data_IF_328076798010
#
_entry.id   IF_328076798010
#
_cell.length_a   1.000
_cell.length_b   1.000
_cell.length_c   1.000
_cell.angle_alpha   90.00
_cell.angle_beta   90.00
_cell.angle_gamma   90.00
#
_symmetry.space_group_name_H-M   'P 1'
#
loop_
_entity.id
_entity.type
_entity.pdbx_description
1 polymer ?
#
# COMPACT_ATOMS: atom_id res chain seq x y z
N UNK A 1 -2.42 13.92 34.93
CA UNK A 1 -3.86 13.38 34.76
C UNK A 1 -3.82 13.82 32.93
N UNK A 2 -3.63 14.46 32.41
CA UNK A 2 -3.95 15.29 30.99
C UNK A 2 -2.83 15.08 30.73
N UNK A 3 -1.27 15.00 31.20
CA UNK A 3 -0.32 14.83 30.69
C UNK A 3 -0.01 13.04 30.79
N UNK A 4 -0.83 11.96 31.44
CA UNK A 4 -0.70 10.61 31.07
C UNK A 4 -2.45 10.47 29.80
N UNK A 5 -2.38 11.21 29.79
CA UNK A 5 -3.60 11.02 28.25
C UNK A 5 -3.38 11.16 27.11
N UNK A 6 -2.30 11.99 27.07
CA UNK A 6 -1.41 12.73 26.00
C UNK A 6 -0.33 11.67 26.02
N UNK A 7 0.20 11.15 26.80
CA UNK A 7 1.01 9.89 26.61
C UNK A 7 0.60 8.75 26.16
N UNK A 8 -0.50 8.10 26.29
CA UNK A 8 -1.28 7.06 26.21
C UNK A 8 -1.84 7.38 24.57
N UNK A 9 -2.29 8.73 24.40
CA UNK A 9 -2.64 9.19 22.88
C UNK A 9 -1.36 8.76 22.03
N UNK A 10 0.11 9.12 22.59
CA UNK A 10 1.55 8.92 21.48
C UNK A 10 1.25 7.33 21.27
N UNK A 11 1.86 6.73 22.41
CA UNK A 11 1.97 5.71 22.45
C UNK A 11 0.63 4.63 21.51
N UNK A 12 -0.39 4.84 21.82
CA UNK A 12 -1.35 4.44 20.74
C UNK A 12 -1.37 4.29 19.56
N UNK A 13 -1.06 5.49 18.61
CA UNK A 13 -0.44 6.17 17.61
C UNK A 13 0.45 5.63 16.75
N UNK A 14 1.76 5.41 18.05
CA UNK A 14 3.12 4.67 17.91
C UNK A 14 2.99 3.32 17.20
N UNK A 15 2.28 2.19 18.53
CA UNK A 15 1.67 1.13 17.68
C UNK A 15 0.73 1.35 16.38
N UNK A 16 -0.17 1.71 16.17
CA UNK A 16 -0.77 1.83 14.97
C UNK A 16 0.10 2.76 13.82
N UNK A 17 1.00 2.94 14.12
CA UNK A 17 1.97 3.33 12.60
C UNK A 17 3.12 1.74 12.94
N UNK A 18 3.34 1.48 14.10
CA UNK A 18 4.22 -0.15 13.97
C UNK A 18 3.52 -0.82 12.95
N UNK A 19 2.15 -1.50 13.21
CA UNK A 19 1.87 -1.97 12.86
C UNK A 19 1.65 -2.27 11.20
N UNK A 20 1.25 -1.02 11.23
CA UNK A 20 0.65 -0.88 9.55
C UNK A 20 2.01 -0.93 8.83
N UNK A 21 3.18 -0.03 9.30
CA UNK A 21 4.66 -0.54 8.89
C UNK A 21 5.47 -1.60 8.34
N UNK A 22 4.47 -2.45 9.73
CA UNK A 22 5.15 -4.06 9.46
C UNK A 22 4.02 -5.06 8.15
N UNK A 23 3.26 -4.66 8.44
CA UNK A 23 1.81 -5.23 7.57
C UNK A 23 2.92 -5.18 6.13
N UNK A 24 3.07 -3.65 5.57
CA UNK A 24 3.56 -3.56 4.29
C UNK A 24 4.83 -3.78 4.14
N UNK A 25 5.73 -3.70 5.31
CA UNK A 25 7.03 -4.95 4.84
C UNK A 25 6.89 -6.15 4.74
N UNK A 26 5.85 -6.55 5.04
CA UNK A 26 5.76 -8.19 4.99
C UNK A 26 5.27 -8.25 3.55
N UNK A 27 4.54 -7.58 3.20
CA UNK A 27 4.08 -7.80 1.88
C UNK A 27 4.84 -6.96 0.45
N UNK A 28 5.81 -6.32 1.22
CA UNK A 28 7.16 -5.93 0.05
C UNK A 28 7.80 -7.01 -1.27
N UNK A 29 8.26 -7.94 -0.19
CA UNK A 29 8.78 -9.16 -0.70
C UNK A 29 7.71 -9.90 -1.83
N UNK A 30 6.32 -10.18 -1.77
CA UNK A 30 5.80 -10.47 -3.04
C UNK A 30 5.66 -9.89 -3.93
N UNK A 31 5.49 -8.55 -3.80
CA UNK A 31 5.86 -7.27 -5.26
C UNK A 31 6.58 -7.53 -5.66
N UNK A 32 7.63 -7.74 -4.71
CA UNK A 32 9.39 -7.79 -5.71
C UNK A 32 9.44 -9.07 -6.56
N UNK A 33 8.85 -9.96 -6.38
CA UNK A 33 9.10 -11.39 -6.95
C UNK A 33 8.25 -11.36 -7.89
N UNK A 34 7.22 -10.73 -7.77
CA UNK A 34 6.15 -10.26 -9.17
C UNK A 34 6.81 -9.84 -10.02
N UNK A 35 7.47 -8.55 -9.76
CA UNK A 35 8.04 -7.48 -10.54
C UNK A 35 9.26 -8.23 -11.32
N UNK A 36 10.32 -9.56 -10.78
CA UNK A 36 11.36 -9.89 -11.02
C UNK A 36 10.47 -10.79 -12.21
N UNK A 37 9.61 -11.55 -12.02
CA UNK A 37 8.97 -12.86 -12.71
C UNK A 37 8.16 -11.85 -13.86
N UNK A 38 7.68 -11.07 -13.74
CA UNK A 38 7.14 -9.90 -15.09
C UNK A 38 8.64 -9.96 -16.15
N UNK A 39 9.47 -9.14 -15.49
CA UNK A 39 10.82 -8.72 -15.94
C UNK A 39 10.96 -10.02 -17.15
N UNK A 40 11.56 -11.06 -16.12
CA UNK A 40 12.14 -12.53 -16.26
C UNK A 40 11.00 -12.98 -17.97
N UNK A 41 10.23 -12.96 -17.40
CA UNK A 41 8.91 -13.50 -18.50
C UNK A 41 9.38 -12.54 -20.24
N UNK A 42 9.33 -10.99 -19.76
CA UNK A 42 9.27 -10.19 -20.90
C UNK A 42 10.48 -10.36 -21.59
N UNK A 43 12.10 -10.58 -21.05
CA UNK A 43 13.50 -11.15 -21.84
C UNK A 43 12.76 -12.62 -22.76
N UNK A 44 12.15 -13.12 -21.76
CA UNK A 44 12.45 -14.86 -22.45
C UNK A 44 11.33 -14.16 -24.11
N UNK A 45 10.19 -13.70 -23.78
CA UNK A 45 9.48 -13.63 -24.98
C UNK A 45 10.59 -12.80 -26.17
N UNK A 46 11.02 -11.34 -25.43
CA UNK A 46 11.82 -10.42 -26.59
C UNK A 46 13.16 -11.44 -26.99
N UNK A 47 13.57 -12.45 -26.20
CA UNK A 47 14.45 -13.78 -27.13
C UNK A 47 13.71 -14.46 -28.02
N UNK A 48 12.32 -14.78 -27.78
CA UNK A 48 11.51 -15.70 -28.66
C UNK A 48 11.23 -14.60 -30.07
N UNK A 49 10.72 -13.12 -29.71
CA UNK A 49 10.70 -12.43 -30.97
C UNK A 49 11.61 -12.35 -32.19
N UNK A 50 12.64 -12.16 -31.37
CA UNK A 50 14.27 -12.27 -32.16
C UNK A 50 14.41 -13.53 -33.48
N UNK A 51 14.07 -14.73 -32.43
CA UNK A 51 14.46 -16.07 -33.02
C UNK A 51 12.86 -15.94 -34.12
N UNK A 52 12.51 -15.60 -33.96
CA UNK A 52 10.69 -15.71 -34.86
C UNK A 52 11.19 -14.96 -35.84
N UNK A 53 11.44 -13.69 -35.75
CA UNK A 53 11.63 -12.51 -36.82
C UNK A 53 12.86 -13.18 -37.71
N UNK A 54 13.97 -13.70 -37.35
CA UNK A 54 15.01 -13.92 -38.12
C UNK A 54 14.36 -15.53 -39.11
N UNK A 55 13.67 -16.37 -38.61
CA UNK A 55 12.96 -17.75 -39.12
C UNK A 55 11.78 -17.27 -40.31
N UNK A 56 11.48 -16.28 -40.07
CA UNK A 56 10.42 -15.40 -40.69
C UNK A 56 11.51 -14.58 -42.09
N UNK A 57 12.36 -13.89 -42.09
CA UNK A 57 13.05 -13.50 -42.96
C UNK A 57 13.75 -14.96 -43.68
N UNK A 58 14.34 -15.69 -43.30
CA UNK A 58 14.59 -16.92 -43.98
C UNK A 58 13.39 -17.85 -44.16
N UNK A 59 12.66 -17.72 -44.29
CA UNK A 59 11.18 -18.54 -44.91
C UNK A 59 11.15 -17.72 -46.32
N UNK A 60 10.68 -16.08 -46.00
CA UNK A 60 10.48 -15.46 -46.94
C UNK A 60 11.86 -15.17 -48.21
N UNK A 61 12.99 -15.24 -47.66
CA UNK A 61 14.27 -15.57 -48.99
C UNK A 61 13.80 -17.27 -49.82
N UNK A 62 13.28 -18.03 -48.58
CA UNK A 62 13.30 -19.57 -49.32
C UNK A 62 11.57 -19.27 -50.49
N UNK A 63 10.94 -18.46 -49.90
CA UNK A 63 9.33 -18.98 -51.17
C UNK A 63 9.76 -17.65 -52.33
N UNK A 64 10.50 -16.15 -51.83
CA UNK A 64 11.03 -15.61 -53.16
C UNK A 64 12.00 -16.49 -54.38
N UNK A 65 12.93 -17.07 -53.25
CA UNK A 65 13.51 -17.81 -54.63
C UNK A 65 12.80 -19.40 -55.16
N UNK A 66 11.80 -20.16 -54.45
CA UNK A 66 10.93 -20.66 -55.30
C UNK A 66 9.99 -19.95 -56.01
N UNK A 67 9.32 -19.38 -55.83
CA UNK A 67 9.04 -18.21 -57.02
C UNK A 67 9.27 -18.01 -58.20
N UNK A 68 11.04 -17.52 -57.76
CA UNK A 68 11.64 -17.02 -59.21
C UNK A 68 11.93 -18.58 -60.09
N UNK A 69 12.16 -19.74 -59.56
CA UNK A 69 12.31 -21.22 -60.09
C UNK A 69 10.78 -21.29 -60.78
N UNK A 70 9.71 -20.87 -59.82
CA UNK A 70 8.26 -21.20 -60.81
C UNK A 70 8.59 -20.85 -62.27
N UNK A 71 8.51 -19.30 -61.97
CA UNK A 71 8.51 -17.90 -62.60
C UNK A 71 9.67 -18.65 -64.52
N UNK A 72 10.64 -19.12 -63.92
CA UNK A 72 11.24 -19.02 -64.89
C UNK A 72 11.01 -20.26 -65.76
N UNK A 73 10.73 -21.47 -65.28
CA UNK A 73 10.06 -22.63 -65.72
C UNK A 73 8.97 -22.46 -66.30
N UNK A 74 7.89 -21.58 -66.35
CA UNK A 74 6.71 -21.01 -66.82
C UNK A 74 7.40 -20.58 -68.42
N UNK A 75 8.69 -19.97 -68.45
CA UNK A 75 9.50 -18.83 -69.18
C UNK A 75 9.98 -19.71 -70.70
N UNK A 76 10.72 -20.41 -69.81
CA UNK A 76 11.24 -22.38 -70.70
C UNK A 76 10.09 -23.12 -70.94
N UNK A 77 9.54 -22.82 -71.98
CA UNK A 77 8.93 -24.25 -72.75
C UNK A 77 9.03 -25.61 -73.00
N UNK A 78 10.07 -26.25 -71.97
CA UNK A 78 10.67 -27.12 -72.22
C UNK A 78 11.14 -27.73 -71.43
N UNK A 79 10.97 -27.07 -69.81
CA UNK A 79 10.95 -27.39 -68.50
C UNK A 79 10.10 -28.71 -67.91
N UNK A 80 10.36 -29.46 -67.45
CA UNK A 80 9.61 -30.74 -66.91
C UNK A 80 8.60 -29.79 -65.97
N UNK A 81 7.47 -29.76 -66.47
CA UNK A 81 6.11 -29.35 -65.53
C UNK A 81 6.05 -29.80 -64.28
N UNK A 82 6.37 -31.02 -63.71
CA UNK A 82 6.62 -31.89 -62.93
C UNK A 82 7.32 -31.45 -61.95
N UNK A 83 8.44 -30.35 -61.65
CA UNK A 83 9.60 -29.89 -61.38
C UNK A 83 8.54 -27.81 -60.34
N UNK A 84 8.30 -27.40 -61.81
CA UNK A 84 7.60 -26.18 -61.34
C UNK A 84 6.27 -26.59 -60.47
N UNK A 85 5.49 -27.64 -60.71
CA UNK A 85 4.45 -27.73 -60.01
C UNK A 85 4.97 -27.90 -58.47
N UNK A 86 5.84 -28.96 -58.27
CA UNK A 86 6.41 -29.38 -57.08
C UNK A 86 6.76 -28.10 -56.17
N UNK A 87 7.70 -27.14 -57.19
CA UNK A 87 8.10 -25.50 -56.69
C UNK A 87 6.97 -24.78 -55.92
N UNK A 88 5.83 -25.21 -56.68
CA UNK A 88 4.95 -23.89 -57.03
C UNK A 88 3.97 -24.86 -55.10
N UNK A 89 3.61 -25.89 -55.31
CA UNK A 89 2.78 -26.33 -54.39
C UNK A 89 3.74 -26.26 -52.53
N UNK A 90 5.15 -25.90 -53.00
CA UNK A 90 6.37 -26.10 -51.82
C UNK A 90 5.95 -24.44 -51.36
N UNK A 91 6.14 -23.98 -52.74
CA UNK A 91 6.04 -21.99 -52.20
C UNK A 91 4.47 -21.91 -51.56
N UNK A 92 3.48 -22.47 -52.18
CA UNK A 92 2.30 -22.15 -51.26
C UNK A 92 2.28 -22.34 -49.75
N UNK A 93 2.85 -23.47 -49.55
CA UNK A 93 3.17 -24.24 -48.07
C UNK A 93 3.76 -23.48 -47.38
N UNK A 94 4.59 -23.51 -47.84
CA UNK A 94 5.70 -21.72 -46.65
C UNK A 94 4.81 -20.80 -46.91
N UNK A 95 4.24 -20.21 -47.37
CA UNK A 95 3.53 -19.41 -47.58
C UNK A 95 2.44 -18.99 -46.12
N UNK A 96 1.76 -20.35 -46.26
CA UNK A 96 0.89 -20.09 -44.95
C UNK A 96 1.26 -20.42 -43.96
N UNK A 97 2.50 -21.35 -43.72
CA UNK A 97 3.30 -21.64 -42.45
C UNK A 97 4.30 -20.01 -42.39
N UNK A 98 4.47 -19.48 -43.49
CA UNK A 98 5.02 -17.61 -42.84
C UNK A 98 3.96 -16.87 -41.85
N UNK A 99 2.55 -17.08 -42.81
CA UNK A 99 1.83 -16.28 -42.14
C UNK A 99 1.10 -16.72 -40.85
N UNK A 100 1.19 -18.26 -40.51
CA UNK A 100 0.75 -18.91 -39.52
C UNK A 100 1.98 -18.19 -37.97
N UNK A 101 3.25 -17.80 -38.46
CA UNK A 101 4.42 -17.45 -37.89
C UNK A 101 4.24 -15.97 -37.45
N UNK A 102 3.62 -15.23 -38.69
CA UNK A 102 3.74 -13.23 -38.47
C UNK A 102 2.78 -13.38 -37.43
N UNK A 103 1.43 -14.13 -37.68
CA UNK A 103 0.02 -14.08 -36.56
C UNK A 103 0.98 -14.36 -34.86
N UNK A 104 1.74 -15.57 -35.05
CA UNK A 104 2.25 -15.70 -33.58
C UNK A 104 3.52 -14.72 -33.17
N UNK A 105 4.25 -14.25 -34.23
CA UNK A 105 5.31 -13.00 -33.97
C UNK A 105 4.49 -11.75 -33.01
N UNK A 106 3.16 -11.33 -34.21
CA UNK A 106 2.53 -10.05 -34.17
C UNK A 106 1.87 -10.74 -32.15
N UNK A 107 1.37 -11.40 -32.03
CA UNK A 107 1.07 -12.38 -30.63
C UNK A 107 1.70 -12.32 -29.66
N UNK A 108 3.07 -12.49 -29.72
CA UNK A 108 4.74 -12.35 -29.14
C UNK A 108 4.32 -10.81 -28.99
N UNK A 109 4.67 -10.37 -29.88
CA UNK A 109 4.92 -9.09 -29.34
C UNK A 109 4.18 -8.24 -28.59
N UNK A 110 2.90 -8.40 -28.92
CA UNK A 110 1.48 -7.42 -28.17
C UNK A 110 1.96 -8.45 -26.72
N UNK A 111 1.85 -9.60 -26.05
CA UNK A 111 2.43 -10.26 -24.50
C UNK A 111 3.45 -9.70 -24.21
N UNK A 112 4.97 -8.95 -25.29
CA UNK A 112 6.01 -8.44 -24.77
C UNK A 112 5.41 -7.22 -23.99
N UNK A 113 4.54 -6.02 -24.78
CA UNK A 113 3.76 -5.16 -24.65
C UNK A 113 3.18 -5.08 -23.54
N UNK A 114 2.44 -6.02 -23.16
CA UNK A 114 2.12 -5.83 -22.03
C UNK A 114 2.30 -6.05 -20.59
N UNK A 115 3.47 -7.02 -20.93
CA UNK A 115 4.36 -7.28 -20.11
C UNK A 115 4.90 -6.00 -19.10
N UNK A 116 5.72 -5.96 -20.26
CA UNK A 116 6.41 -4.36 -19.59
C UNK A 116 5.33 -3.37 -19.43
N UNK A 117 4.69 -3.21 -19.60
CA UNK A 117 3.38 -2.33 -19.27
C UNK A 117 2.97 -2.92 -17.90
N UNK A 118 2.59 -3.96 -17.53
CA UNK A 118 2.78 -4.86 -16.02
C UNK A 118 3.85 -4.48 -15.51
N UNK A 119 5.42 -4.72 -16.16
CA UNK A 119 6.39 -4.33 -15.01
C UNK A 119 6.23 -2.85 -14.21
N UNK A 120 5.95 -1.75 -15.45
CA UNK A 120 5.96 -0.62 -15.15
C UNK A 120 5.39 0.28 -14.09
N UNK A 121 3.88 -0.44 -14.00
CA UNK A 121 2.46 -0.29 -12.95
C UNK A 121 3.17 -1.11 -11.58
N UNK A 122 3.61 -2.32 -11.62
CA UNK A 122 4.31 -2.74 -10.74
C UNK A 122 5.01 -2.12 -10.00
N UNK A 123 6.05 -1.68 -10.76
CA UNK A 123 7.30 -0.95 -10.11
C UNK A 123 6.80 0.65 -9.35
N UNK A 124 5.70 1.13 -10.18
CA UNK A 124 5.16 2.40 -9.46
C UNK A 124 4.46 1.92 -8.17
N UNK A 125 3.79 1.04 -8.14
CA UNK A 125 3.02 0.56 -6.98
C UNK A 125 4.11 0.26 -5.67
N UNK A 126 5.42 -0.29 -5.56
CA UNK A 126 6.38 -1.13 -4.96
C UNK A 126 6.87 0.47 -4.78
N UNK A 127 7.31 1.28 -5.37
CA UNK A 127 7.96 2.75 -4.69
C UNK A 127 6.92 3.65 -4.34
N UNK A 128 5.72 3.52 -4.77
CA UNK A 128 4.17 4.02 -3.66
C UNK A 128 4.76 3.56 -2.24
N UNK A 129 4.31 2.44 -2.22
CA UNK A 129 4.26 1.54 -1.23
C UNK A 129 5.83 1.92 -0.26
N UNK A 130 6.93 2.01 -0.62
CA UNK A 130 8.43 1.99 0.05
C UNK A 130 8.37 3.79 0.46
N UNK A 131 7.97 4.67 0.04
CA UNK A 131 7.59 5.97 0.17
C UNK A 131 6.85 6.41 1.49
N UNK A 132 5.28 4.88 1.60
CA UNK A 132 4.53 5.09 2.36
C UNK A 132 4.86 4.41 4.05
N UNK A 133 6.13 3.34 4.01
CA UNK A 133 6.86 3.16 4.99
C UNK A 133 7.89 4.31 5.23
N UNK A 134 8.21 4.78 4.84
CA UNK A 134 9.28 5.72 4.97
C UNK A 134 8.39 6.97 5.98
N UNK A 135 7.09 7.12 5.45
CA UNK A 135 6.44 8.32 5.76
C UNK A 135 6.06 7.70 7.51
N UNK A 136 5.32 6.23 7.52
CA UNK A 136 4.90 5.60 9.05
C UNK A 136 6.29 5.58 9.78
N UNK A 137 7.85 5.24 9.63
CA UNK A 137 8.33 5.30 10.30
C UNK A 137 9.00 6.41 10.45
N UNK A 138 8.99 7.64 9.69
CA UNK A 138 8.97 9.06 10.22
C UNK A 138 7.98 9.29 11.54
N UNK A 139 6.78 9.01 11.45
CA UNK A 139 5.93 9.31 12.09
C UNK A 139 5.98 8.26 13.70
N UNK A 140 6.31 6.73 13.35
CA UNK A 140 6.52 6.12 14.48
C UNK A 140 7.96 6.73 15.58
N UNK A 141 8.95 7.24 14.79
CA UNK A 141 9.57 7.81 15.22
C UNK A 141 9.60 9.53 16.32
N UNK A 142 8.56 10.26 15.66
CA UNK A 142 8.14 11.69 16.31
C UNK A 142 7.43 11.15 17.56
N UNK A 143 6.47 10.03 17.39
CA UNK A 143 5.61 9.57 18.56
C UNK A 143 6.53 8.72 19.87
N UNK A 144 7.21 8.09 19.51
CA UNK A 144 8.39 7.51 20.18
C UNK A 144 8.89 8.84 20.76
N UNK A 145 9.86 8.86 19.89
CA UNK A 145 10.60 10.38 21.05
C UNK A 145 9.51 11.72 22.14
N UNK A 146 8.18 11.76 21.53
CA UNK A 146 7.13 12.72 22.32
C UNK A 146 6.69 11.40 23.31
N UNK A 147 6.44 9.97 23.06
CA UNK A 147 6.08 9.23 24.62
C UNK A 147 7.37 9.41 25.21
N UNK A 148 8.06 9.44 24.91
CA UNK A 148 9.62 9.32 26.00
C UNK A 148 9.84 10.16 26.86
N UNK A 149 9.34 11.63 26.29
CA UNK A 149 9.44 12.91 26.69
C UNK A 149 8.29 12.89 27.53
N UNK A 150 7.20 12.69 27.93
CA UNK A 150 5.87 13.17 28.01
C UNK A 150 6.17 12.08 29.05
N UNK A 151 7.28 10.31 29.02
CA UNK A 151 6.37 9.81 30.15
C UNK A 151 8.01 10.53 31.26
N UNK A 152 9.23 11.13 30.63
CA UNK A 152 10.21 11.69 31.31
C UNK A 152 9.50 13.04 32.19
N UNK A 153 8.54 13.51 31.70
CA UNK A 153 8.17 14.54 32.45
C UNK A 153 6.74 14.23 33.66
N UNK A 154 6.41 13.18 33.19
CA UNK A 154 5.59 12.50 34.07
C UNK A 154 6.08 11.88 35.31
N UNK A 155 7.29 11.31 35.08
CA UNK A 155 8.05 10.61 36.58
C UNK A 155 8.81 11.71 37.44
N UNK A 156 9.22 12.43 36.64
CA UNK A 156 9.35 14.08 37.30
C UNK A 156 8.91 14.71 38.21
N UNK A 157 7.44 14.84 37.86
CA UNK A 157 6.33 15.25 38.74
C UNK A 157 5.42 13.83 39.92
N UNK A 158 5.97 13.09 39.79
CA UNK A 158 5.64 11.99 41.03
C UNK A 158 7.03 12.08 41.70
N UNK A 159 8.50 12.05 41.00
CA UNK A 159 9.51 12.29 42.34
C UNK A 159 9.17 13.64 43.26
N UNK A 160 8.56 14.95 42.68
CA UNK A 160 8.29 16.09 43.05
C UNK A 160 7.09 16.52 44.00
N UNK A 161 6.43 14.86 43.20
CA UNK A 161 5.16 15.07 44.55
C UNK A 161 5.49 14.32 46.08
N UNK A 162 6.45 13.44 45.87
CA UNK A 162 7.08 12.47 46.76
C UNK A 162 8.29 13.42 47.70
N UNK A 163 8.66 14.42 47.30
CA UNK A 163 9.84 15.00 48.33
C UNK A 163 8.68 16.19 49.01
N UNK A 164 7.79 16.56 48.55
CA UNK A 164 7.16 17.71 49.59
C UNK A 164 6.00 17.36 50.59
N UNK A 165 5.96 15.98 50.56
CA UNK A 165 5.12 15.21 51.56
C UNK A 165 6.26 15.09 52.72
N UNK A 166 7.17 15.21 52.61
CA UNK A 166 8.37 15.29 53.88
C UNK A 166 8.59 16.81 54.16
N UNK A 167 8.19 18.02 53.85
CA UNK A 167 8.68 19.13 54.58
C UNK A 167 7.16 20.41 55.15
N UNK A 168 6.26 19.41 55.55
CA UNK A 168 5.34 20.90 55.93
C UNK A 168 4.94 20.20 57.66
N UNK A 169 6.35 20.30 58.30
CA UNK A 169 6.02 20.64 59.55
C UNK A 169 6.61 22.23 60.25
N UNK A 170 6.48 23.37 59.71
CA UNK A 170 7.08 24.38 59.97
C UNK A 170 5.81 24.95 59.88
N UNK A 171 5.04 26.11 60.28
CA UNK A 171 5.21 26.88 61.23
C UNK A 171 5.08 28.32 60.31
N UNK A 172 3.86 28.80 60.66
CA UNK A 172 3.50 30.34 61.11
C UNK A 172 3.83 31.20 59.49
N UNK A 173 2.53 31.88 59.95
CA UNK A 173 2.42 33.39 59.19
C UNK A 173 1.72 33.04 57.41
N UNK A 174 0.14 33.78 56.81
CA UNK A 174 -0.16 34.45 56.31
C UNK A 174 -1.23 34.67 56.46
N UNK A 175 -2.45 34.39 57.18
CA UNK A 175 -3.45 34.38 57.09
C UNK A 175 -4.44 35.94 57.59
N UNK A 176 -3.59 36.96 56.51
CA UNK A 176 -4.59 38.31 56.23
C UNK A 176 -5.19 38.49 55.16
N UNK A 177 -6.75 37.81 55.22
CA UNK A 177 -7.32 39.11 54.79
C UNK A 177 -8.61 38.60 55.30
N UNK A 178 -9.12 39.60 56.62
CA UNK A 178 -9.91 39.75 56.95
C UNK A 178 -10.87 40.61 56.47
N UNK A 179 -12.30 39.94 56.19
CA UNK A 179 -13.25 40.36 56.09
C UNK A 179 -14.09 41.46 55.17
N UNK A 180 -14.73 41.32 54.14
CA UNK A 180 -15.78 42.19 54.08
C UNK A 180 -16.92 41.08 54.49
N UNK A 181 -17.78 41.82 55.64
CA UNK A 181 -18.95 41.36 56.23
C UNK A 181 -19.89 41.00 55.20
N UNK A 182 -20.59 39.44 54.70
CA UNK A 182 -21.56 39.11 54.63
C UNK A 182 -22.39 38.71 56.00
N UNK A 183 -23.23 39.67 56.81
CA UNK A 183 -23.66 39.24 58.05
C UNK A 183 -24.36 38.41 58.22
N UNK A 184 -24.19 36.76 57.74
CA UNK A 184 -24.33 35.43 57.65
C UNK A 184 -23.48 34.60 58.54
N UNK A 185 -23.97 33.96 59.29
CA UNK A 185 -23.82 33.03 60.10
C UNK A 185 -22.91 32.38 59.95
N UNK A 186 -21.34 32.00 60.86
CA UNK A 186 -20.26 31.03 60.16
C UNK A 186 -21.03 29.53 59.53
N UNK A 187 -21.85 29.22 59.98
CA UNK A 187 -22.38 27.95 59.68
C UNK A 187 -23.22 28.02 58.30
N UNK A 188 -23.95 29.03 58.36
CA UNK A 188 -24.72 28.99 56.81
C UNK A 188 -23.45 29.74 55.46
N UNK A 189 -22.35 29.94 55.81
CA UNK A 189 -21.53 30.62 54.93
C UNK A 189 -20.82 28.68 55.01
N UNK A 190 -20.30 28.19 55.71
CA UNK A 190 -19.50 26.95 54.95
C UNK A 190 -20.71 26.00 54.16
N UNK A 191 -22.16 25.62 54.91
CA UNK A 191 -23.17 25.66 54.05
C UNK A 191 -23.38 25.80 52.18
N UNK A 192 -23.07 27.32 51.93
CA UNK A 192 -23.49 28.06 50.83
C UNK A 192 -21.55 27.18 50.28
N UNK A 193 -20.25 27.56 50.81
CA UNK A 193 -19.53 26.93 49.90
C UNK A 193 -19.55 25.25 49.77
N UNK A 194 -19.90 24.42 50.50
CA UNK A 194 -20.30 23.08 50.25
C UNK A 194 -21.18 23.15 48.57
N UNK A 195 -22.07 24.12 48.95
CA UNK A 195 -23.20 24.31 47.81
C UNK A 195 -22.78 24.19 46.44
N UNK A 196 -21.48 25.67 46.59
CA UNK A 196 -21.17 26.13 45.18
C UNK A 196 -20.25 24.98 44.86
N UNK A 197 -19.24 24.40 45.79
CA UNK A 197 -18.27 23.13 45.46
C UNK A 197 -19.36 22.14 44.75
N UNK A 198 -20.35 21.71 45.53
CA UNK A 198 -21.23 20.33 44.60
C UNK A 198 -21.75 21.31 43.45
N UNK A 199 -21.84 21.95 43.16
CA UNK A 199 -22.76 22.64 41.62
C UNK A 199 -21.14 22.76 40.77
N UNK A 200 -20.36 23.23 40.91
CA UNK A 200 -19.34 23.27 40.22
C UNK A 200 -18.56 21.44 40.10
N UNK A 201 -18.53 20.96 40.91
CA UNK A 201 -18.25 19.03 40.89
C UNK A 201 -19.47 18.98 39.79
N UNK A 202 -20.26 18.87 39.67
CA UNK A 202 -21.49 18.60 38.67
C UNK A 202 -21.80 18.86 37.77
N UNK A 203 -21.40 20.06 37.54
CA UNK A 203 -20.76 21.29 36.15
C UNK A 203 -19.55 20.49 35.53
N UNK A 204 -18.59 20.21 35.98
CA UNK A 204 -17.27 19.46 35.60
C UNK A 204 -17.73 18.31 34.95
N UNK A 205 -18.76 17.05 36.24
CA UNK A 205 -19.07 16.08 35.69
C UNK A 205 -19.86 15.92 34.35
N UNK A 206 -20.59 16.94 33.97
CA UNK A 206 -21.70 16.92 32.83
C UNK A 206 -20.19 17.22 31.62
N UNK A 207 -19.63 18.34 32.04
CA UNK A 207 -18.69 18.67 30.78
C UNK A 207 -17.85 17.32 30.50
N UNK A 208 -17.32 16.57 31.33
CA UNK A 208 -16.60 15.32 31.27
C UNK A 208 -17.44 14.28 30.37
N UNK A 209 -18.66 13.77 30.86
CA UNK A 209 -19.43 13.07 30.15
C UNK A 209 -19.82 13.90 28.51
N UNK A 210 -19.96 14.69 28.33
CA UNK A 210 -20.65 15.32 27.19
C UNK A 210 -19.01 15.11 26.30
N UNK A 211 -17.74 15.35 26.77
CA UNK A 211 -16.48 15.30 25.84
C UNK A 211 -16.48 13.88 25.88
N UNK A 212 -16.35 12.71 26.52
CA UNK A 212 -16.41 11.43 25.89
C UNK A 212 -17.29 10.75 25.20
N UNK A 213 -18.84 11.07 25.73
CA UNK A 213 -19.80 10.98 24.42
C UNK A 213 -18.97 11.62 22.73
N UNK A 214 -18.80 12.61 22.86
CA UNK A 214 -18.45 13.20 21.28
C UNK A 214 -16.98 12.51 20.95
N UNK A 215 -15.88 12.33 21.75
CA UNK A 215 -14.52 11.57 21.67
C UNK A 215 -15.17 9.87 21.31
N UNK A 216 -16.14 8.95 22.01
CA UNK A 216 -16.72 7.72 21.72
C UNK A 216 -17.32 7.75 20.19
N UNK A 217 -18.37 8.78 20.14
CA UNK A 217 -19.13 8.48 18.29
C UNK A 217 -17.89 9.23 17.42
N UNK A 218 -16.72 10.06 17.59
CA UNK A 218 -15.64 10.26 17.10
C UNK A 218 -14.86 8.59 16.55
N UNK A 219 -14.13 8.32 17.39
CA UNK A 219 -13.62 6.88 17.33
C UNK A 219 -14.65 5.80 16.98
N UNK A 220 -15.80 5.90 17.33
CA UNK A 220 -16.89 4.66 16.45
C UNK A 220 -16.74 5.14 14.78
N UNK A 221 -16.98 6.25 14.20
CA UNK A 221 -16.98 6.81 13.36
C UNK A 221 -15.27 6.47 12.21
N UNK A 222 -14.20 6.96 13.10
CA UNK A 222 -13.07 6.52 12.40
C UNK A 222 -12.84 5.05 12.58
N UNK A 223 -13.17 4.06 13.30
CA UNK A 223 -13.30 2.74 13.30
C UNK A 223 -14.05 2.30 12.03
N UNK A 224 -15.39 2.50 11.97
CA UNK A 224 -15.68 2.38 10.40
C UNK A 224 -15.77 2.62 9.53
N UNK A 225 -15.10 4.34 9.02
CA UNK A 225 -13.88 4.26 7.81
C UNK A 225 -13.03 3.28 7.51
N UNK A 226 -12.21 2.94 8.69
CA UNK A 226 -11.16 1.70 8.72
C UNK A 226 -11.50 0.64 7.76
N UNK A 227 -12.81 0.07 8.95
CA UNK A 227 -13.33 -1.42 8.46
C UNK A 227 -13.72 -1.08 7.25
N UNK A 228 -14.35 -0.14 6.28
CA UNK A 228 -14.79 -0.20 4.90
C UNK A 228 -13.49 -0.07 3.67
N UNK A 229 -12.49 0.77 4.65
CA UNK A 229 -11.28 1.35 3.45
C UNK A 229 -10.51 -0.83 3.43
N UNK A 230 -10.47 -1.55 4.50
CA UNK A 230 -9.90 -2.48 4.87
C UNK A 230 -10.78 -3.47 3.47
N UNK A 231 -12.23 -3.33 3.53
CA UNK A 231 -13.03 -4.08 2.78
C UNK A 231 -12.86 -3.97 1.67
N UNK A 232 -12.70 -2.74 0.77
CA UNK A 232 -12.59 -2.77 -0.69
C UNK A 232 -10.79 -2.59 -1.06
N UNK A 233 -10.09 -2.58 0.03
CA UNK A 233 -8.49 -3.37 -0.25
C UNK A 233 -8.31 -4.70 -0.33
N UNK A 234 -9.32 -5.53 0.53
CA UNK A 234 -9.58 -7.05 0.40
C UNK A 234 -9.86 -7.39 -0.69
N UNK A 235 -10.89 -6.62 -1.42
CA UNK A 235 -11.68 -6.69 -2.62
C UNK A 235 -10.67 -6.57 -4.00
N UNK A 236 -10.02 -5.62 -3.60
CA UNK A 236 -9.26 -5.14 -4.82
C UNK A 236 -8.28 -5.80 -4.94
N UNK A 237 -7.12 -6.59 -3.52
CA UNK A 237 -6.40 -8.03 -3.79
C UNK A 237 -7.18 -8.83 -4.18
N UNK A 238 -8.27 -9.58 -3.69
CA UNK A 238 -8.84 -10.68 -4.14
C UNK A 238 -9.06 -10.44 -5.74
N UNK A 239 -9.84 -9.32 -6.71
CA UNK A 239 -9.77 -8.99 -7.66
C UNK A 239 -8.25 -9.20 -8.67
N UNK A 240 -7.37 -8.86 -8.06
CA UNK A 240 -6.17 -8.72 -8.72
C UNK A 240 -5.56 -10.35 -8.57
N UNK A 241 -5.97 -11.42 -7.32
CA UNK A 241 -5.44 -12.63 -7.14
C UNK A 241 -6.14 -13.46 -8.65
N UNK A 242 -7.43 -13.00 -8.89
CA UNK A 242 -7.93 -13.89 -9.68
C UNK A 242 -7.45 -13.51 -11.15
N UNK A 243 -7.01 -12.31 -11.69
CA UNK A 243 -6.59 -12.02 -12.50
C UNK A 243 -5.30 -12.57 -13.04
N UNK A 244 -4.58 -12.69 -12.02
CA UNK A 244 -3.39 -12.89 -12.11
C UNK A 244 -3.45 -14.86 -12.33
N UNK A 245 -4.28 -16.08 -11.65
CA UNK A 245 -4.65 -17.24 -11.79
C UNK A 245 -5.24 -17.21 -12.89
N UNK A 246 -5.67 -16.11 -14.18
CA UNK A 246 -6.16 -16.12 -15.26
C UNK A 246 -5.15 -16.23 -16.32
N UNK A 247 -4.44 -15.42 -16.26
CA UNK A 247 -3.31 -15.09 -17.13
C UNK A 247 -2.05 -15.93 -16.70
N UNK A 248 -1.75 -16.58 -15.34
CA UNK A 248 -1.24 -17.84 -15.48
C UNK A 248 -1.61 -18.69 -16.12
N UNK A 249 -2.57 -19.40 -16.28
CA UNK A 249 -3.13 -20.46 -16.73
C UNK A 249 -3.52 -20.64 -18.46
N UNK A 250 -3.32 -19.00 -19.23
CA UNK A 250 -3.08 -18.77 -20.64
C UNK A 250 -1.94 -18.75 -20.57
N UNK A 251 -0.64 -18.62 -19.74
CA UNK A 251 0.40 -18.48 -20.15
C UNK A 251 0.97 -20.44 -20.13
N UNK A 252 0.36 -21.32 -19.31
CA UNK A 252 0.54 -22.29 -19.35
C UNK A 252 -0.32 -23.26 -20.55
N UNK A 253 -1.75 -22.76 -20.99
CA UNK A 253 -2.56 -23.38 -22.65
C UNK A 253 -1.35 -22.93 -23.63
N UNK A 254 -0.19 -21.94 -23.47
CA UNK A 254 0.09 -21.16 -24.82
C UNK A 254 1.47 -21.94 -25.23
N UNK A 255 1.95 -22.76 -23.73
CA UNK A 255 3.55 -23.70 -23.88
C UNK A 255 2.67 -24.88 -24.25
#
# INVERSE_FOLDING_TARGET
ADLHKQFESAMKRANEAEEAAESIQSALPLVQESAEHARHAAQAYETQKAASERKIEELSVMVISLEAQVEAGKQEKAVDTTQADGARDETKRLRISLGELEDRLDSSMQMVKDLKSQCETTKLALDSKQSEVEKLAEQLNIETDRAARLESVVNKQDDKNNDNDNNTNDGDDTLTNGEESSGLDPEIRILHLEEQLRQQEASAEKKRARERAEFEKQMAAEKEKREVAERDTETELQALAVRCEEAQKECRESQ
#
